data_IF_000348262678
#
_entry.id   IF_000348262678
#
_cell.length_a   1.000
_cell.length_b   1.000
_cell.length_c   1.000
_cell.angle_alpha   90.00
_cell.angle_beta   90.00
_cell.angle_gamma   90.00
#
_symmetry.space_group_name_H-M   'P 1'
#
loop_
_entity.id
_entity.type
_entity.pdbx_description
1 polymer ?
#
# COMPACT_ATOMS: atom_id res chain seq x y z
N UNK A 1 -5.86 13.86 -7.88
CA UNK A 1 -6.95 13.43 -7.49
C UNK A 1 -7.53 11.83 -7.39
N UNK A 2 -7.27 11.10 -8.54
CA UNK A 2 -7.93 9.56 -8.46
C UNK A 2 -6.93 8.63 -7.60
N UNK A 3 -5.49 8.64 -7.32
CA UNK A 3 -5.03 8.16 -6.58
C UNK A 3 -5.29 7.90 -4.94
N UNK A 4 -5.39 9.36 -4.51
CA UNK A 4 -6.31 9.46 -3.35
C UNK A 4 -7.70 8.88 -3.28
N UNK A 5 -8.47 8.88 -4.35
CA UNK A 5 -9.60 8.33 -3.94
C UNK A 5 -9.26 6.37 -4.32
N UNK A 6 -8.16 6.11 -5.21
CA UNK A 6 -8.29 4.35 -5.13
C UNK A 6 -7.44 4.28 -3.49
N UNK A 7 -6.93 5.18 -3.22
CA UNK A 7 -6.32 4.94 -1.92
C UNK A 7 -6.93 4.67 -0.98
N UNK A 8 -8.27 5.58 -0.64
CA UNK A 8 -9.38 5.71 0.60
C UNK A 8 -9.99 4.49 0.01
N UNK A 9 -10.79 3.90 -0.97
CA UNK A 9 -11.43 2.77 -1.18
C UNK A 9 -10.70 1.68 -0.92
N UNK A 10 -9.44 1.33 -1.26
CA UNK A 10 -9.07 0.16 -0.59
C UNK A 10 -8.45 -0.08 0.82
N UNK A 11 -8.45 1.34 1.30
CA UNK A 11 -8.07 1.37 3.23
C UNK A 11 -9.39 1.08 3.37
N UNK A 12 -10.63 1.50 2.91
CA UNK A 12 -11.55 1.30 3.93
C UNK A 12 -12.13 -0.08 3.24
N UNK A 13 -11.99 -0.56 2.37
CA UNK A 13 -11.86 -2.40 2.05
C UNK A 13 -11.54 -3.24 3.27
N UNK A 14 -10.34 -2.61 3.07
CA UNK A 14 -9.05 -3.37 4.30
C UNK A 14 -9.57 -3.37 5.80
N UNK A 15 -10.22 -1.99 6.04
CA UNK A 15 -11.02 -2.26 7.58
C UNK A 15 -12.12 -2.94 7.82
N UNK A 16 -12.95 -2.88 6.61
CA UNK A 16 -14.36 -3.74 6.50
C UNK A 16 -13.86 -5.33 6.96
N UNK A 17 -13.01 -5.45 6.00
CA UNK A 17 -12.49 -6.76 5.88
C UNK A 17 -11.76 -7.39 7.57
N UNK A 18 -11.27 -6.45 7.93
CA UNK A 18 -10.79 -6.71 9.13
C UNK A 18 -11.72 -6.75 10.22
N UNK A 19 -12.82 -5.76 9.98
CA UNK A 19 -14.26 -6.00 11.12
C UNK A 19 -14.64 -7.30 11.12
N UNK A 20 -14.85 -7.49 9.76
CA UNK A 20 -15.50 -9.16 9.57
C UNK A 20 -14.74 -9.93 9.92
N UNK A 21 -13.50 -9.89 9.75
CA UNK A 21 -12.87 -11.28 10.31
C UNK A 21 -12.91 -11.01 11.99
N UNK A 22 -12.87 -10.02 12.30
CA UNK A 22 -12.66 -10.03 14.11
C UNK A 22 -13.98 -11.17 14.17
N UNK A 23 -15.15 -10.49 13.92
CA UNK A 23 -16.36 -11.02 13.86
C UNK A 23 -16.49 -12.43 13.69
N UNK A 24 -15.80 -12.95 13.02
CA UNK A 24 -15.79 -14.24 12.05
C UNK A 24 -15.10 -15.49 12.97
N UNK A 25 -13.82 -14.59 13.60
CA UNK A 25 -12.64 -15.96 13.81
C UNK A 25 -12.18 -15.29 15.57
N UNK A 26 -12.48 -15.83 16.62
CA UNK A 26 -11.74 -15.83 18.24
C UNK A 26 -10.38 -15.70 18.00
N UNK A 27 -9.78 -15.85 16.97
CA UNK A 27 -8.26 -16.27 16.81
C UNK A 27 -7.49 -14.54 15.98
N UNK A 28 -6.86 -14.36 16.73
CA UNK A 28 -6.55 -12.72 16.08
C UNK A 28 -5.90 -13.17 15.36
N UNK A 29 -4.81 -14.26 15.06
CA UNK A 29 -4.04 -14.95 13.86
C UNK A 29 -4.27 -13.79 12.87
N UNK A 30 -5.42 -13.90 11.67
CA UNK A 30 -5.70 -13.66 10.66
C UNK A 30 -6.10 -12.18 10.63
N UNK A 31 -5.91 -11.16 11.53
CA UNK A 31 -6.00 -9.79 11.74
C UNK A 31 -4.65 -9.78 11.74
N UNK A 32 -3.45 -9.81 12.33
CA UNK A 32 -2.42 -9.87 12.43
C UNK A 32 -1.86 -9.86 10.94
N UNK A 33 -1.73 -10.91 10.61
CA UNK A 33 -1.67 -11.30 9.28
C UNK A 33 -1.96 -9.90 7.86
N UNK A 34 -3.33 -9.82 8.05
CA UNK A 34 -3.67 -8.91 7.48
C UNK A 34 -2.97 -7.58 7.92
N UNK A 35 -2.94 -7.17 8.90
CA UNK A 35 -1.93 -5.96 9.63
C UNK A 35 -0.65 -6.09 8.76
N UNK A 36 0.12 -7.34 9.24
CA UNK A 36 1.33 -7.38 8.21
C UNK A 36 1.71 -6.65 6.91
N UNK A 37 0.49 -7.94 6.28
CA UNK A 37 0.57 -7.55 4.75
C UNK A 37 0.16 -6.20 4.11
N UNK A 38 -1.03 -5.48 4.86
CA UNK A 38 -1.39 -4.11 4.69
C UNK A 38 0.17 -3.02 4.79
N UNK A 39 0.88 -3.18 6.22
CA UNK A 39 1.94 -2.48 6.67
C UNK A 39 2.96 -2.40 5.36
N UNK A 40 3.11 -3.76 4.95
CA UNK A 40 4.03 -4.12 3.82
C UNK A 40 3.82 -3.48 1.94
N UNK A 41 2.79 -3.88 2.06
CA UNK A 41 1.92 -3.18 0.62
C UNK A 41 2.09 -1.79 0.64
N UNK A 42 1.58 -1.15 2.18
CA UNK A 42 1.84 0.57 1.67
C UNK A 42 3.33 1.08 2.05
N UNK A 43 4.30 0.21 2.51
CA UNK A 43 5.77 0.19 2.25
C UNK A 43 6.27 0.11 1.29
N UNK A 44 6.03 -0.74 0.16
CA UNK A 44 6.26 -1.15 -1.25
C UNK A 44 5.72 0.00 -2.27
N UNK A 45 4.49 0.27 -2.01
CA UNK A 45 3.99 1.58 -2.63
C UNK A 45 4.71 3.37 -2.39
N UNK A 46 5.01 2.88 -1.10
CA UNK A 46 5.91 4.58 -0.68
C UNK A 46 7.33 4.31 -1.39
N UNK A 47 8.20 3.22 -1.43
CA UNK A 47 9.36 3.29 -1.87
C UNK A 47 9.48 3.14 -3.59
N UNK A 48 8.26 2.82 -4.35
CA UNK A 48 7.80 2.81 -5.56
C UNK A 48 7.83 4.49 -6.38
N UNK A 49 7.31 4.82 -5.21
CA UNK A 49 6.95 6.20 -5.84
C UNK A 49 7.92 6.89 -5.15
N UNK A 50 9.09 6.77 -4.23
CA UNK A 50 9.96 7.66 -3.69
C UNK A 50 10.98 7.38 -5.22
N UNK A 51 10.99 6.18 -5.55
CA UNK A 51 11.66 5.39 -6.33
C UNK A 51 11.54 6.65 -7.96
N UNK A 52 10.36 6.28 -8.06
CA UNK A 52 9.85 6.79 -9.52
C UNK A 52 10.24 8.75 -9.61
N UNK A 53 10.07 9.27 -8.41
CA UNK A 53 9.95 10.55 -8.20
C UNK A 53 11.77 10.96 -8.23
N UNK A 54 12.74 9.85 -7.65
CA UNK A 54 14.35 10.69 -7.53
C UNK A 54 14.75 10.23 -9.05
N UNK A 55 14.23 8.78 -9.60
CA UNK A 55 14.66 8.14 -10.74
C UNK A 55 14.31 9.34 -12.19
N UNK A 56 13.36 9.86 -11.59
CA UNK A 56 12.65 10.89 -12.70
C UNK A 56 13.87 12.37 -13.23
N UNK A 57 14.85 12.20 -12.50
CA UNK A 57 15.75 13.46 -12.62
C UNK A 57 17.24 12.90 -13.10
N UNK A 58 17.53 11.84 -13.06
CA UNK A 58 18.66 11.27 -13.59
C UNK A 58 18.61 10.13 -15.20
N UNK A 59 17.15 10.04 -15.32
CA UNK A 59 16.57 9.33 -16.41
C UNK A 59 16.92 10.32 -17.88
N UNK A 60 17.01 11.46 -17.92
CA UNK A 60 17.24 12.50 -18.95
C UNK A 60 18.49 13.05 -19.23
N UNK A 61 19.24 12.53 -18.24
CA UNK A 61 21.12 13.02 -18.57
C UNK A 61 21.51 12.28 -19.15
N UNK A 62 21.21 10.68 -18.87
CA UNK A 62 21.80 10.07 -19.24
C UNK A 62 21.77 9.09 -21.31
N UNK A 63 20.56 10.03 -21.68
CA UNK A 63 20.40 9.74 -23.01
C UNK A 63 21.17 11.22 -23.85
N UNK A 64 22.58 12.15 -23.64
CA UNK A 64 22.79 13.18 -24.01
C UNK A 64 24.64 12.82 -24.06
N UNK A 65 24.93 11.47 -23.75
CA UNK A 65 26.41 11.04 -24.08
C UNK A 65 26.56 9.79 -24.77
#
# INVERSE_FOLDING_TARGET
MVGIVAGAVVLAGFIGLGLLLTSRVDNAVPVIVLAIAGAYAAWLVGVIVFGAIRGGSDGHEARER
#
